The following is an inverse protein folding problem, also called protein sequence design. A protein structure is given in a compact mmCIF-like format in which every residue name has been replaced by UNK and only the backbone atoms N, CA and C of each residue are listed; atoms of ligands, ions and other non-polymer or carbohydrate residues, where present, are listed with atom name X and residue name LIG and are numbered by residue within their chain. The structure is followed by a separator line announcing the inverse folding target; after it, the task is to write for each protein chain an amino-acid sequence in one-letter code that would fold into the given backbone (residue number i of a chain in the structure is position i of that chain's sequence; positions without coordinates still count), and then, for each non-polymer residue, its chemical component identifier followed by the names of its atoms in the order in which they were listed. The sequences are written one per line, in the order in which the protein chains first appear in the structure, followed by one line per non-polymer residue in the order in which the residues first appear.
data_IF_191490374215
#
_entry.id   IF_191490374215
#
_cell.length_a   1.000
_cell.length_b   1.000
_cell.length_c   1.000
_cell.angle_alpha   90.00
_cell.angle_beta   90.00
_cell.angle_gamma   90.00
#
_symmetry.space_group_name_H-M   'P 1'
#
loop_
_entity.id
_entity.type
_entity.pdbx_description
1 polymer ?
#
# COMPACT_ATOMS: atom_id res chain seq x y z
N UNK A 1 5.63 29.15 17.94
CA UNK A 1 6.20 28.98 16.63
C UNK A 1 5.20 27.96 15.97
N UNK A 2 4.39 26.97 16.50
CA UNK A 2 3.43 26.10 15.58
C UNK A 2 2.26 26.86 15.00
N UNK A 3 1.80 28.08 15.69
CA UNK A 3 0.84 29.13 15.12
C UNK A 3 0.62 29.88 13.92
N UNK A 4 2.01 30.22 13.13
CA UNK A 4 2.53 30.59 12.27
C UNK A 4 2.86 29.58 11.06
N UNK A 5 2.56 28.93 11.11
CA UNK A 5 3.18 27.33 10.24
C UNK A 5 1.36 27.30 9.59
N UNK A 6 0.47 27.18 9.86
CA UNK A 6 -1.30 26.66 9.86
C UNK A 6 -1.53 27.81 8.91
N UNK A 7 -0.79 29.12 8.47
CA UNK A 7 -1.58 29.94 7.49
C UNK A 7 -2.62 29.29 6.45
N UNK A 8 -3.78 29.91 5.67
CA UNK A 8 -4.24 29.58 4.85
C UNK A 8 -3.55 29.62 3.11
N UNK A 9 -2.46 30.57 3.50
CA UNK A 9 -1.09 30.36 2.45
C UNK A 9 -0.49 29.47 2.62
N UNK A 10 0.20 29.47 3.73
CA UNK A 10 0.72 27.67 3.58
C UNK A 10 0.31 26.68 3.61
N UNK A 11 -0.83 26.78 3.89
CA UNK A 11 -1.93 25.27 3.31
C UNK A 11 -1.83 25.31 1.65
N UNK A 12 -2.35 26.12 1.05
CA UNK A 12 -2.09 26.16 -0.08
C UNK A 12 -0.79 26.35 -0.87
N UNK A 13 0.34 26.55 -0.36
CA UNK A 13 1.56 26.10 -0.94
C UNK A 13 1.83 24.87 -0.64
N UNK A 14 1.42 24.05 0.82
CA UNK A 14 1.79 22.66 0.57
C UNK A 14 1.02 21.79 0.27
N UNK A 15 -0.17 21.83 -0.09
CA UNK A 15 -1.02 21.26 -1.58
C UNK A 15 -0.25 21.21 -2.62
N UNK A 16 0.23 22.71 -3.35
CA UNK A 16 0.35 22.51 -4.42
C UNK A 16 2.02 21.41 -4.55
N UNK A 17 2.96 21.31 -3.31
CA UNK A 17 3.83 20.58 -3.27
C UNK A 17 3.33 18.75 -3.14
N UNK A 18 2.55 19.25 -2.33
CA UNK A 18 1.93 17.45 -2.11
C UNK A 18 1.46 16.89 -3.13
N UNK A 19 0.98 17.67 -4.30
CA UNK A 19 0.48 17.31 -5.78
C UNK A 19 1.54 17.17 -6.88
N UNK A 20 2.71 17.76 -6.75
CA UNK A 20 3.57 17.31 -7.68
C UNK A 20 4.42 15.93 -7.02
N UNK A 21 4.60 16.19 -5.89
CA UNK A 21 5.20 14.24 -5.22
C UNK A 21 4.08 13.48 -5.32
N UNK A 22 3.00 13.76 -5.33
CA UNK A 22 2.23 12.48 -5.34
C UNK A 22 2.31 12.38 -7.47
N UNK A 23 2.42 12.96 -7.99
CA UNK A 23 2.51 13.00 -9.51
C UNK A 23 3.43 11.99 -9.59
N UNK A 24 4.71 12.35 -8.58
CA UNK A 24 6.13 11.37 -9.20
C UNK A 24 5.85 10.23 -8.10
N UNK A 25 5.36 10.06 -7.40
CA UNK A 25 4.87 8.95 -6.98
C UNK A 25 4.10 8.03 -7.23
N UNK A 26 3.13 8.30 -8.20
CA UNK A 26 2.12 7.22 -8.39
C UNK A 26 2.83 6.87 -10.29
N UNK A 27 3.75 7.73 -10.56
CA UNK A 27 4.34 7.17 -12.25
C UNK A 27 5.56 6.32 -11.91
N UNK A 28 6.64 6.68 -10.52
CA UNK A 28 7.81 6.04 -10.31
C UNK A 28 7.92 5.16 -9.36
N UNK A 29 6.49 5.06 -8.24
CA UNK A 29 6.72 4.44 -7.06
C UNK A 29 5.31 3.67 -6.96
N UNK A 30 4.88 3.33 -5.46
CA UNK A 30 3.72 2.61 -5.29
C UNK A 30 2.69 3.42 -5.40
N UNK A 31 1.37 2.90 -6.02
CA UNK A 31 0.06 3.85 -6.32
C UNK A 31 -0.35 3.99 -4.97
N UNK A 32 -0.53 3.35 -4.16
CA UNK A 32 -0.98 3.73 -2.46
C UNK A 32 -0.32 4.74 -1.67
N UNK A 33 0.59 5.53 -2.31
CA UNK A 33 1.27 6.56 -1.44
C UNK A 33 0.91 7.70 -2.25
N UNK A 34 1.10 7.48 -3.75
CA UNK A 34 0.55 8.65 -4.27
C UNK A 34 -0.40 9.24 -4.28
N UNK A 35 -1.70 8.35 -4.50
CA UNK A 35 -3.33 8.29 -4.08
C UNK A 35 -2.95 9.26 -2.54
N UNK A 36 -2.29 9.07 -1.31
CA UNK A 36 -2.60 9.24 -0.35
C UNK A 36 -2.08 10.33 -0.33
N UNK A 37 -1.16 11.12 -0.90
CA UNK A 37 -0.66 12.88 -0.91
C UNK A 37 -1.37 13.22 -1.77
N UNK A 38 -1.43 12.76 -2.59
CA UNK A 38 -3.15 13.68 -3.73
C UNK A 38 -3.83 13.87 -3.03
N UNK A 39 -4.77 12.96 -2.52
CA UNK A 39 -5.80 13.56 -1.83
C UNK A 39 -5.68 14.33 -0.37
N UNK A 40 -4.46 14.01 0.30
CA UNK A 40 -4.10 14.98 1.58
C UNK A 40 -3.98 16.05 0.49
N UNK A 41 -3.43 16.89 -0.53
CA UNK A 41 -2.57 17.45 -0.82
C UNK A 41 -4.22 18.28 -1.26
N UNK A 42 -4.41 18.07 -2.00
CA UNK A 42 -5.82 18.75 -2.63
C UNK A 42 -6.75 19.22 -1.60
N UNK A 43 -7.08 17.93 -0.66
CA UNK A 43 -8.24 18.46 0.61
C UNK A 43 -7.48 19.68 1.18
N UNK A 44 -6.00 19.91 1.93
CA UNK A 44 -5.24 20.76 2.27
C UNK A 44 -5.37 22.23 1.52
N UNK A 45 -5.58 21.90 0.24
CA UNK A 45 -5.67 23.30 -0.97
C UNK A 45 -7.19 23.68 -0.52
N UNK A 46 -7.74 22.94 -0.61
CA UNK A 46 -9.34 23.21 -0.78
C UNK A 46 -9.57 23.96 0.84
N UNK A 47 -9.56 23.02 2.14
CA UNK A 47 -9.23 23.83 3.25
C UNK A 47 -8.59 25.05 3.37
N UNK A 48 -7.43 25.21 3.07
CA UNK A 48 -6.68 26.58 2.82
C UNK A 48 -7.47 27.82 1.95
N UNK A 49 -8.05 27.42 0.84
CA UNK A 49 -9.07 28.02 0.17
C UNK A 49 -9.99 28.44 0.87
N UNK A 50 -10.95 27.60 1.60
CA UNK A 50 -12.26 28.22 2.17
C UNK A 50 -12.06 29.07 3.69
N UNK A 51 -10.85 28.58 4.42
CA UNK A 51 -10.54 29.47 5.22
C UNK A 51 -10.09 30.76 5.14
N UNK A 52 -9.30 31.29 4.04
CA UNK A 52 -9.09 31.98 3.50
C UNK A 52 -10.59 33.46 3.10
N UNK A 53 -11.67 32.49 2.92
CA UNK A 53 -12.63 33.09 2.29
C UNK A 53 -13.82 33.59 2.88
N UNK A 54 -14.16 32.62 3.58
CA UNK A 54 -15.32 32.26 4.87
C UNK A 54 -14.80 32.48 6.26
N UNK A 55 -15.22 33.45 7.12
CA UNK A 55 -15.02 33.48 8.34
C UNK A 55 -16.02 32.29 9.77
N UNK A 56 -17.12 31.94 9.07
CA UNK A 56 -17.86 31.02 9.74
C UNK A 56 -17.41 30.16 10.60
N UNK A 57 -17.15 29.91 11.70
CA UNK A 57 -16.73 28.89 12.59
C UNK A 57 -16.97 27.39 12.27
N UNK A 58 -18.28 27.38 12.29
CA UNK A 58 -19.55 26.10 11.62
C UNK A 58 -19.18 25.85 10.80
N UNK A 59 -19.29 26.34 9.32
CA UNK A 59 -18.88 26.56 8.09
C UNK A 59 -17.18 25.78 8.28
N UNK A 60 -16.42 25.82 8.68
CA UNK A 60 -15.25 25.43 8.51
C UNK A 60 -15.10 24.29 9.14
N UNK A 61 -15.50 24.08 10.43
CA UNK A 61 -15.69 23.10 11.49
C UNK A 61 -16.41 21.72 10.73
N UNK A 62 -17.51 21.45 9.84
CA UNK A 62 -18.34 20.96 8.98
C UNK A 62 -17.15 20.71 7.88
N UNK A 63 -16.65 21.90 7.46
CA UNK A 63 -15.54 21.09 5.83
C UNK A 63 -14.69 20.70 6.66
N UNK A 64 -14.20 20.28 7.57
CA UNK A 64 -13.06 19.99 8.00
C UNK A 64 -13.37 18.15 8.37
N UNK A 65 -14.73 18.30 8.98
CA UNK A 65 -15.14 16.64 9.13
C UNK A 65 -15.42 15.96 7.33
N UNK A 66 -15.99 16.72 6.76
CA UNK A 66 -16.19 16.73 5.36
C UNK A 66 -14.77 16.16 4.86
N UNK A 67 -14.11 16.71 4.95
CA UNK A 67 -12.47 16.95 4.28
C UNK A 67 -11.80 15.20 4.58
N UNK A 68 -11.89 15.06 6.24
CA UNK A 68 -11.58 14.12 6.81
C UNK A 68 -12.10 12.45 6.31
N UNK A 69 -13.59 12.77 6.36
CA UNK A 69 -13.81 11.40 5.87
C UNK A 69 -13.44 11.52 4.31
N UNK A 70 -13.55 12.02 3.40
CA UNK A 70 -13.06 11.86 2.00
C UNK A 70 -11.86 11.85 1.45
N UNK A 71 -10.58 11.91 2.45
CA UNK A 71 -9.36 11.25 3.07
C UNK A 71 -9.59 9.91 2.95
N UNK A 72 -9.92 9.62 4.61
CA UNK A 72 -10.38 8.30 4.79
C UNK A 72 -11.10 7.29 3.59
N UNK A 73 -11.82 7.62 2.91
CA UNK A 73 -12.69 6.82 1.97
C UNK A 73 -12.02 6.72 0.91
N UNK A 74 -10.81 8.01 0.63
CA UNK A 74 -10.14 7.71 -0.67
C UNK A 74 -8.67 6.69 -0.24
N UNK A 75 -8.12 6.90 1.11
CA UNK A 75 -7.33 5.67 1.40
C UNK A 75 -7.64 4.53 1.36
N UNK A 76 -9.02 4.09 1.77
CA UNK A 76 -9.58 3.10 1.77
C UNK A 76 -9.98 2.47 0.23
N UNK A 77 -10.29 3.20 -0.74
CA UNK A 77 -10.47 2.83 -1.86
C UNK A 77 -9.38 2.61 -3.07
N UNK A 78 -8.67 3.45 -2.94
CA UNK A 78 -6.85 3.31 -3.42
C UNK A 78 -6.23 1.74 -2.73
N UNK A 79 -6.46 1.04 -1.44
CA UNK A 79 -6.21 0.05 -1.59
C UNK A 79 -7.14 -1.42 -1.81
N UNK A 80 -8.55 -0.99 -2.36
CA UNK A 80 -9.18 -1.74 -2.98
C UNK A 80 -8.82 -2.02 -4.33
N UNK A 81 -8.87 -0.63 -4.98
CA UNK A 81 -7.91 -0.97 -6.49
C UNK A 81 -6.99 -1.80 -6.55
N UNK A 82 -5.62 -1.62 -5.57
CA UNK A 82 -4.46 -2.07 -5.85
C UNK A 82 -4.89 -3.82 -5.19
N UNK A 83 -5.68 -4.01 -4.53
CA UNK A 83 -5.49 -5.64 -4.24
C UNK A 83 -6.63 -6.20 -5.45
N UNK A 84 -7.52 -5.62 -6.22
CA UNK A 84 -7.91 -5.68 -6.99
C UNK A 84 -7.11 -6.06 -8.48
N UNK A 85 -6.39 -4.76 -8.99
CA UNK A 85 -5.34 -4.96 -9.88
C UNK A 85 -4.24 -6.38 -9.85
N UNK A 86 -4.01 -6.12 -8.80
CA UNK A 86 -2.97 -7.59 -8.15
C UNK A 86 -3.56 -9.07 -8.78
N UNK A 87 -5.21 -9.44 -8.39
CA UNK A 87 -5.92 -10.10 -8.73
C UNK A 87 -5.76 -10.27 -10.18
N UNK A 88 -5.47 -9.51 -11.02
CA UNK A 88 -5.55 -9.05 -12.69
C UNK A 88 -3.84 -9.65 -12.96
N UNK A 89 -3.00 -9.35 -12.20
CA UNK A 89 -1.90 -9.82 -12.68
C UNK A 89 -1.74 -11.42 -13.30
N UNK A 90 -1.05 -11.64 -14.46
CA UNK A 90 -0.90 -12.81 -14.41
C UNK A 90 -0.19 -13.79 -13.54
N UNK A 91 -1.16 -15.47 -13.68
CA UNK A 91 -0.61 -16.58 -12.44
C UNK A 91 0.49 -17.17 -12.89
N UNK A 92 1.11 -16.93 -12.14
CA UNK A 92 2.68 -17.93 -11.99
C UNK A 92 2.89 -18.86 -11.35
N UNK A 93 3.71 -19.97 -11.65
CA UNK A 93 4.07 -20.92 -10.42
C UNK A 93 5.43 -20.97 -10.23
N UNK A 94 5.96 -21.26 -9.18
CA UNK A 94 7.21 -21.23 -8.69
C UNK A 94 7.25 -22.38 -7.81
N UNK A 95 8.28 -23.59 -8.53
CA UNK A 95 8.58 -24.14 -7.34
C UNK A 95 9.94 -24.52 -6.81
N UNK A 96 10.44 -25.13 -5.71
CA UNK A 96 11.32 -25.22 -5.43
C UNK A 96 11.84 -24.96 -3.63
N UNK A 97 13.12 -24.95 -3.16
CA UNK A 97 12.95 -24.88 -1.74
C UNK A 97 12.70 -23.74 -1.44
N UNK A 98 11.66 -24.17 0.22
CA UNK A 98 11.73 -23.35 1.22
C UNK A 98 12.87 -22.82 2.13
N UNK A 99 13.47 -21.85 1.81
CA UNK A 99 14.47 -21.20 2.56
C UNK A 99 14.21 -19.58 3.59
N UNK A 100 15.29 -19.36 4.52
CA UNK A 100 14.92 -18.16 5.32
C UNK A 100 13.57 -17.65 5.80
N UNK A 101 13.12 -18.90 6.49
CA UNK A 101 11.93 -18.37 7.34
C UNK A 101 12.30 -17.00 8.31
N UNK A 102 11.85 -15.80 8.28
CA UNK A 102 11.67 -14.78 8.76
C UNK A 102 10.76 -14.72 9.98
N UNK A 103 10.69 -15.21 11.10
CA UNK A 103 9.49 -14.78 11.82
C UNK A 103 9.80 -13.53 12.96
N UNK A 104 9.19 -12.50 12.37
CA UNK A 104 9.12 -11.13 12.99
C UNK A 104 8.68 -11.00 14.44
N UNK A 105 9.43 -10.62 15.38
CA UNK A 105 8.76 -10.25 16.72
C UNK A 105 7.92 -9.19 16.75
N UNK A 106 8.33 -7.96 15.60
CA UNK A 106 7.73 -6.57 15.14
C UNK A 106 6.50 -6.65 15.03
N UNK A 107 5.28 -6.52 15.37
CA UNK A 107 4.04 -5.84 15.23
C UNK A 107 4.31 -4.94 13.53
N UNK A 108 5.20 -4.33 12.91
CA UNK A 108 5.55 -3.97 11.92
C UNK A 108 6.33 -4.65 10.57
N UNK A 109 6.96 -5.23 10.76
CA UNK A 109 7.49 -6.09 10.09
C UNK A 109 6.95 -7.23 9.53
N UNK A 110 6.84 -7.65 8.58
CA UNK A 110 5.60 -9.28 8.38
C UNK A 110 6.48 -10.29 8.41
N UNK A 111 6.26 -11.49 8.64
CA UNK A 111 6.62 -12.62 8.62
C UNK A 111 6.84 -13.21 6.84
N UNK A 112 7.72 -13.51 6.75
CA UNK A 112 8.30 -13.69 5.28
C UNK A 112 8.60 -15.11 5.30
N UNK A 113 8.86 -15.58 4.18
CA UNK A 113 9.91 -16.50 3.62
C UNK A 113 10.22 -16.75 2.26
N UNK A 114 11.13 -17.27 2.01
CA UNK A 114 11.74 -17.33 1.03
C UNK A 114 11.76 -19.12 -0.21
N UNK A 115 10.89 -18.79 -1.53
CA UNK A 115 11.30 -19.36 -2.44
C UNK A 115 12.21 -20.03 -3.44
N UNK A 116 13.02 -20.76 -3.19
CA UNK A 116 14.49 -20.75 -4.40
C UNK A 116 13.83 -21.71 -5.38
N UNK A 117 13.41 -21.23 -6.49
CA UNK A 117 13.37 -22.02 -7.58
C UNK A 117 14.55 -21.97 -8.52
N UNK A 118 14.65 -22.01 -9.62
CA UNK A 118 15.57 -22.79 -10.61
C UNK A 118 15.95 -21.48 -11.01
N UNK A 119 15.19 -20.45 -11.26
CA UNK A 119 15.30 -19.58 -12.05
C UNK A 119 15.26 -17.85 -11.31
N UNK A 120 14.97 -18.16 -10.46
CA UNK A 120 14.21 -16.85 -9.52
C UNK A 120 14.66 -17.19 -7.92
N UNK A 121 14.24 -16.25 -7.09
CA UNK A 121 13.88 -16.74 -5.85
C UNK A 121 12.71 -15.49 -5.72
N UNK A 122 11.13 -16.07 -4.62
CA UNK A 122 10.51 -14.89 -4.68
C UNK A 122 10.14 -15.11 -3.20
N UNK A 123 10.05 -13.64 -2.65
CA UNK A 123 9.73 -13.38 -0.90
C UNK A 123 8.08 -13.65 -0.97
N UNK A 124 7.80 -14.28 0.25
CA UNK A 124 6.32 -14.84 0.43
C UNK A 124 5.85 -14.16 1.42
N UNK A 125 4.31 -13.47 2.04
CA UNK A 125 3.82 -13.30 3.78
C UNK A 125 4.51 -15.35 3.70
N UNK A 126 4.41 -15.34 5.04
CA UNK A 126 4.66 -16.43 6.04
C UNK A 126 3.35 -16.46 6.82
N UNK A 127 2.14 -17.16 6.79
CA UNK A 127 1.14 -17.14 7.88
C UNK A 127 1.12 -18.78 8.43
N UNK A 128 0.88 -18.34 9.80
CA UNK A 128 1.32 -19.72 10.76
C UNK A 128 0.40 -21.29 10.27
N UNK A 129 -0.74 -20.88 9.51
CA UNK A 129 -1.91 -22.14 8.79
C UNK A 129 -1.24 -22.56 7.69
N UNK A 130 -0.14 -22.51 7.10
CA UNK A 130 0.70 -22.83 6.24
C UNK A 130 1.99 -23.96 6.71
N UNK A 131 2.37 -23.63 8.07
CA UNK A 131 3.61 -24.08 8.75
C UNK A 131 3.60 -25.42 8.08
N UNK A 132 2.93 -26.40 8.56
CA UNK A 132 2.89 -27.88 7.74
C UNK A 132 3.42 -27.97 6.30
N UNK A 133 3.11 -27.27 5.57
CA UNK A 133 3.20 -27.26 3.88
C UNK A 133 4.79 -27.29 3.80
N UNK A 134 4.98 -25.53 4.50
CA UNK A 134 6.38 -25.05 4.41
C UNK A 134 7.47 -25.73 5.20
N UNK A 135 7.20 -27.04 5.81
CA UNK A 135 8.09 -28.44 6.40
C UNK A 135 8.33 -28.82 5.38
N UNK A 136 7.71 -29.28 4.51
CA UNK A 136 8.30 -30.01 3.25
C UNK A 136 9.37 -29.24 1.88
N UNK A 137 10.52 -29.80 1.90
CA UNK A 137 11.23 -29.44 1.27
C UNK A 137 11.23 -28.75 -0.04
N UNK A 138 10.72 -29.21 -0.43
CA UNK A 138 10.34 -28.72 -1.85
C UNK A 138 8.72 -28.54 -2.15
N UNK A 139 8.51 -26.80 -2.45
CA UNK A 139 6.86 -27.23 -2.65
C UNK A 139 6.46 -26.38 -4.25
N UNK A 140 5.18 -25.97 -4.62
CA UNK A 140 5.51 -25.14 -5.76
C UNK A 140 4.27 -24.11 -5.31
N UNK A 141 4.05 -22.95 -6.00
CA UNK A 141 3.06 -22.08 -5.33
C UNK A 141 2.47 -21.59 -6.32
N UNK A 142 0.82 -21.36 -6.42
CA UNK A 142 0.63 -20.64 -7.45
C UNK A 142 0.14 -18.84 -7.18
N UNK A 143 1.12 -18.23 -7.67
CA UNK A 143 1.36 -16.43 -7.55
C UNK A 143 0.60 -15.70 -8.25
N UNK A 144 0.09 -14.24 -7.75
CA UNK A 144 -0.17 -13.58 -8.74
C UNK A 144 0.86 -12.40 -8.30
N UNK A 145 1.97 -11.93 -8.97
CA UNK A 145 2.54 -10.57 -8.49
C UNK A 145 2.51 -9.44 -9.52
N UNK A 146 2.57 -8.21 -9.30
CA UNK A 146 2.71 -7.23 -9.69
C UNK A 146 3.43 -5.75 -8.72
N UNK A 147 4.60 -5.80 -9.21
CA UNK A 147 5.59 -4.56 -8.13
C UNK A 147 4.92 -3.18 -7.98
N UNK A 148 3.70 -3.02 -8.79
CA UNK A 148 3.29 -1.50 -8.51
C UNK A 148 2.25 -1.58 -7.91
N UNK A 149 1.64 -2.79 -8.03
CA UNK A 149 0.35 -2.79 -6.56
C UNK A 149 0.60 -3.19 -5.41
N UNK A 150 1.72 -4.36 -4.70
CA UNK A 150 1.70 -4.68 -3.75
C UNK A 150 2.92 -5.30 -3.86
N UNK A 151 3.73 -5.17 -2.00
CA UNK A 151 5.15 -5.70 -1.96
C UNK A 151 5.60 -6.78 -1.72
N UNK A 152 4.29 -7.61 -2.02
CA UNK A 152 4.32 -9.04 -2.14
C UNK A 152 3.23 -9.93 -2.74
N UNK A 153 3.84 -10.78 -3.74
CA UNK A 153 3.15 -11.75 -4.52
C UNK A 153 1.72 -12.43 -3.31
N UNK A 154 0.65 -12.41 -4.01
CA UNK A 154 -0.48 -12.88 -4.06
C UNK A 154 -0.56 -14.65 -4.00
N UNK A 155 -0.59 -15.48 -3.06
CA UNK A 155 -0.41 -16.85 -3.03
C UNK A 155 -2.40 -17.16 -3.69
N UNK A 156 -2.10 -18.00 -4.41
CA UNK A 156 -3.31 -18.71 -4.20
C UNK A 156 -3.70 -20.31 -4.29
N UNK A 157 -2.32 -20.78 -4.15
CA UNK A 157 -2.20 -22.69 -3.79
C UNK A 157 -0.98 -22.54 -3.48
N UNK A 158 -0.97 -23.06 -2.70
CA UNK A 158 0.38 -24.25 -2.33
C UNK A 158 0.50 -25.60 -2.30
N UNK A 159 1.30 -26.23 -2.67
CA UNK A 159 1.40 -27.85 -3.09
C UNK A 159 2.99 -28.30 -2.79
N UNK A 160 2.83 -29.58 -2.23
CA UNK A 160 3.90 -30.25 -2.33
C UNK A 160 4.41 -30.58 -3.92
N UNK A 161 5.80 -30.53 -3.77
CA UNK A 161 6.32 -30.79 -5.56
C UNK A 161 5.79 -32.58 -5.25
N UNK A 162 5.37 -32.82 -6.64
CA UNK A 162 5.15 -34.55 -6.88
C UNK A 162 6.62 -34.77 -7.37
N UNK A 163 7.04 -35.75 -6.87
CA UNK A 163 8.58 -36.28 -7.18
C UNK A 163 7.85 -37.19 -8.18
N UNK A 164 7.91 -36.91 -9.52
CA UNK A 164 7.79 -37.77 -10.64
C UNK A 164 8.99 -38.52 -11.39
#
# INVERSE_FOLDING_TARGET
VLKDELTSENMIKYAGYSIIVSLFLLIFYEFEFGVMILVTGISLGIFGFFTKKYSNKLFIFLLKIILMIFVGYSIYFSFEISSYMQLKAPIQKICGLVKNINISNSRHTPNTFELVGEQKVVTFLYYQENKELLSSSNICIEYAFDDRWESYPRVFKIEPESIH
#
